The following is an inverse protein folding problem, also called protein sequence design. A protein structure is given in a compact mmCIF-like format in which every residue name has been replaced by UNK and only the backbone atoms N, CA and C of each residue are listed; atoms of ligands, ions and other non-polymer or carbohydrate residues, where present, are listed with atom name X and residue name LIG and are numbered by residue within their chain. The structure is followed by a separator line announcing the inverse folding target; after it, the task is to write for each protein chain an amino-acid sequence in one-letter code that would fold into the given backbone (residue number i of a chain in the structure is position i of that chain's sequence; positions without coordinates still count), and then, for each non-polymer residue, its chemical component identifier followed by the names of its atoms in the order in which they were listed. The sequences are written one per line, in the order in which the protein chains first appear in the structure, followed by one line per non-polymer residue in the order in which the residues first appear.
data_IF_351760528867
#
_entry.id   IF_351760528867
#
_cell.length_a   1.000
_cell.length_b   1.000
_cell.length_c   1.000
_cell.angle_alpha   90.00
_cell.angle_beta   90.00
_cell.angle_gamma   90.00
#
_symmetry.space_group_name_H-M   'P 1'
#
loop_
_entity.id
_entity.type
_entity.pdbx_description
1 polymer ?
#
# COMPACT_ATOMS: atom_id res chain seq x y z
N UNK A 1 -16.39 41.10 -40.72
CA UNK A 1 -16.53 40.81 -39.24
C UNK A 1 -15.80 40.96 -38.01
N UNK A 2 -15.50 41.78 -37.35
CA UNK A 2 -14.55 42.17 -36.94
C UNK A 2 -15.49 41.51 -35.10
N UNK A 3 -14.54 40.66 -34.60
CA UNK A 3 -14.99 40.51 -33.03
C UNK A 3 -14.43 41.33 -32.26
N UNK A 4 -14.64 41.73 -31.79
CA UNK A 4 -14.46 42.89 -30.95
C UNK A 4 -14.45 41.86 -29.44
N UNK A 5 -13.65 41.20 -28.99
CA UNK A 5 -13.94 40.15 -27.81
C UNK A 5 -13.53 40.98 -26.83
N UNK A 6 -14.93 41.11 -26.10
CA UNK A 6 -14.32 41.76 -24.77
C UNK A 6 -13.41 41.14 -23.81
N UNK A 7 -12.39 41.74 -23.08
CA UNK A 7 -11.45 41.11 -22.48
C UNK A 7 -12.06 40.36 -20.90
N UNK A 8 -13.29 41.24 -20.48
CA UNK A 8 -14.16 40.24 -19.44
C UNK A 8 -14.50 38.92 -19.71
N UNK A 9 -14.57 38.50 -21.17
CA UNK A 9 -14.90 36.77 -21.12
C UNK A 9 -13.72 35.74 -20.35
N UNK A 10 -12.12 36.02 -20.31
CA UNK A 10 -11.01 35.51 -19.92
C UNK A 10 -11.30 35.68 -18.33
N UNK A 11 -12.06 36.22 -17.97
CA UNK A 11 -12.00 36.42 -16.07
C UNK A 11 -13.34 35.17 -16.23
N UNK A 12 -14.33 34.64 -16.49
CA UNK A 12 -15.08 33.94 -16.50
C UNK A 12 -14.26 32.14 -16.11
N UNK A 13 -13.35 32.07 -16.73
CA UNK A 13 -13.09 30.54 -16.62
C UNK A 13 -12.20 30.44 -15.27
N UNK A 14 -11.46 31.55 -15.20
CA UNK A 14 -11.01 31.85 -13.79
C UNK A 14 -11.75 31.77 -12.46
N UNK A 15 -12.69 32.31 -12.50
CA UNK A 15 -13.54 32.52 -11.52
C UNK A 15 -14.23 31.51 -11.23
N UNK A 16 -14.50 30.28 -12.26
CA UNK A 16 -15.39 29.08 -12.98
C UNK A 16 -14.32 28.05 -11.97
N UNK A 17 -13.25 27.73 -12.72
CA UNK A 17 -11.73 27.58 -12.26
C UNK A 17 -12.02 27.48 -10.44
N UNK A 18 -12.14 28.62 -10.16
CA UNK A 18 -11.56 28.65 -8.40
C UNK A 18 -12.77 28.17 -7.78
N UNK A 19 -14.23 28.48 -8.19
CA UNK A 19 -15.43 27.96 -7.25
C UNK A 19 -15.21 26.16 -7.42
N UNK A 20 -14.76 25.63 -8.90
CA UNK A 20 -14.47 24.37 -8.60
C UNK A 20 -13.51 24.00 -7.65
N UNK A 21 -12.40 24.34 -7.57
CA UNK A 21 -11.37 24.15 -6.47
C UNK A 21 -11.35 23.81 -5.43
N UNK A 22 -12.30 25.15 -5.28
CA UNK A 22 -12.48 25.19 -3.64
C UNK A 22 -13.90 24.19 -3.55
N UNK A 23 -14.55 23.80 -4.10
CA UNK A 23 -15.48 23.01 -3.77
C UNK A 23 -15.42 21.58 -3.96
N UNK A 24 -14.52 20.92 -4.69
CA UNK A 24 -13.53 19.73 -4.69
C UNK A 24 -12.68 19.60 -3.56
N UNK A 25 -12.26 20.47 -3.13
CA UNK A 25 -11.17 20.94 -1.73
C UNK A 25 -12.14 20.31 -0.34
N UNK A 26 -13.40 21.20 -0.28
CA UNK A 26 -14.14 21.27 0.81
C UNK A 26 -14.84 20.01 0.75
N UNK A 27 -15.51 19.37 -0.64
CA UNK A 27 -16.04 17.81 -0.71
C UNK A 27 -14.90 16.70 -0.09
N UNK A 28 -13.55 17.00 -0.69
CA UNK A 28 -12.66 15.92 -0.55
C UNK A 28 -12.71 15.98 1.67
N UNK A 29 -12.43 16.79 1.97
CA UNK A 29 -12.55 17.47 3.35
C UNK A 29 -13.72 16.83 4.21
N UNK A 30 -14.47 16.95 3.73
CA UNK A 30 -16.07 16.30 4.12
C UNK A 30 -16.07 14.45 4.39
N UNK A 31 -15.26 14.70 3.35
CA UNK A 31 -15.70 12.87 2.93
C UNK A 31 -14.63 12.21 3.93
N UNK A 32 -13.32 13.07 4.31
CA UNK A 32 -12.79 12.03 5.16
C UNK A 32 -12.24 12.42 6.50
N UNK A 33 -13.08 13.70 7.02
CA UNK A 33 -13.79 14.26 8.46
C UNK A 33 -15.18 14.34 8.73
N UNK A 34 -15.34 14.07 9.96
CA UNK A 34 -14.59 13.89 11.00
C UNK A 34 -13.84 12.14 11.29
N UNK A 35 -12.75 12.42 11.56
CA UNK A 35 -11.96 11.28 11.57
C UNK A 35 -12.23 9.78 12.65
N UNK A 36 -12.72 10.72 13.91
CA UNK A 36 -13.40 10.17 14.72
C UNK A 36 -15.30 10.21 14.98
N UNK A 37 -15.64 9.20 15.25
CA UNK A 37 -17.53 9.20 15.31
C UNK A 37 -17.79 10.31 16.20
N UNK A 38 -18.26 11.63 16.07
CA UNK A 38 -18.85 12.37 17.55
C UNK A 38 -20.61 12.38 16.86
N UNK A 39 -20.55 11.82 18.42
CA UNK A 39 -21.72 11.86 18.63
C UNK A 39 -22.36 13.26 19.38
N UNK A 40 -23.72 13.61 18.62
CA UNK A 40 -24.09 15.07 18.59
C UNK A 40 -25.66 14.20 18.42
N UNK A 41 -26.37 14.50 19.85
CA UNK A 41 -28.08 14.53 20.11
C UNK A 41 -28.77 13.08 19.72
N UNK A 42 -27.78 11.91 20.14
CA UNK A 42 -28.39 10.96 19.46
C UNK A 42 -27.61 10.56 17.80
N UNK A 43 -27.25 11.37 17.26
CA UNK A 43 -26.90 11.09 15.80
C UNK A 43 -25.18 10.92 15.71
N UNK A 44 -25.24 10.19 15.42
CA UNK A 44 -23.18 9.60 14.90
C UNK A 44 -23.12 10.46 13.78
N UNK A 45 -22.05 11.57 13.87
CA UNK A 45 -21.64 12.34 12.70
C UNK A 45 -20.09 11.69 12.39
N UNK A 46 -19.89 10.74 11.72
CA UNK A 46 -18.75 10.48 10.90
C UNK A 46 -18.29 10.54 9.48
N UNK A 47 -17.31 10.87 9.03
CA UNK A 47 -16.93 11.02 7.58
C UNK A 47 -17.67 9.61 6.92
N UNK A 48 -18.07 9.99 5.70
CA UNK A 48 -18.33 8.67 4.62
C UNK A 48 -16.84 7.68 4.76
N UNK A 49 -15.93 8.04 4.04
CA UNK A 49 -14.76 7.55 4.32
C UNK A 49 -14.50 6.64 5.94
N UNK A 50 -13.80 7.19 6.44
CA UNK A 50 -13.52 6.35 7.77
C UNK A 50 -14.76 5.55 8.31
N UNK A 51 -15.73 5.68 8.36
CA UNK A 51 -16.80 4.77 8.35
C UNK A 51 -16.70 3.50 7.65
N UNK A 52 -16.18 3.60 6.28
CA UNK A 52 -16.38 2.07 5.79
C UNK A 52 -15.28 1.91 5.24
N UNK A 53 -13.72 2.05 6.26
CA UNK A 53 -12.37 2.11 5.19
C UNK A 53 -12.19 0.82 5.99
N UNK A 54 -12.51 0.03 6.54
CA UNK A 54 -12.26 -1.57 6.81
C UNK A 54 -12.70 -2.40 5.55
N UNK A 55 -14.42 -1.83 4.93
CA UNK A 55 -14.68 -2.32 3.50
C UNK A 55 -13.95 -2.07 1.93
N UNK A 56 -13.39 -0.74 2.54
CA UNK A 56 -12.73 -0.24 1.00
C UNK A 56 -11.89 -0.73 0.62
N UNK A 57 -10.61 -1.09 2.53
CA UNK A 57 -9.17 -1.47 2.38
C UNK A 57 -9.58 -2.89 1.98
N UNK A 58 -10.40 -3.79 2.25
CA UNK A 58 -11.04 -5.18 1.90
C UNK A 58 -11.08 -5.31 0.08
N UNK A 59 -11.74 -4.94 0.00
CA UNK A 59 -12.31 -4.75 -1.79
C UNK A 59 -10.96 -4.37 -2.22
N UNK A 60 -10.38 -3.31 -1.96
CA UNK A 60 -8.96 -2.51 -2.58
C UNK A 60 -7.97 -3.69 -2.58
N UNK A 61 -7.97 -4.38 -1.54
CA UNK A 61 -6.92 -5.61 -1.43
C UNK A 61 -7.26 -6.87 -2.15
N UNK A 62 -8.16 -6.94 -2.33
CA UNK A 62 -8.75 -8.05 -2.98
C UNK A 62 -8.14 -8.01 -4.73
N UNK A 63 -9.37 -6.68 -4.92
CA UNK A 63 -8.84 -6.28 -6.72
C UNK A 63 -7.25 -5.83 -7.15
N UNK A 64 -6.68 -5.43 -6.09
CA UNK A 64 -4.79 -5.37 -6.15
C UNK A 64 -4.20 -6.75 -6.19
N UNK A 65 -5.05 -7.44 -5.55
CA UNK A 65 -4.45 -8.99 -5.03
C UNK A 65 -4.54 -9.92 -6.38
N UNK A 66 -5.41 -9.81 -7.12
CA UNK A 66 -5.97 -10.25 -8.03
C UNK A 66 -5.96 -9.55 -9.89
N UNK A 67 -5.74 -8.50 -9.66
CA UNK A 67 -5.33 -7.90 -11.37
C UNK A 67 -4.07 -7.45 -11.21
N UNK A 68 -3.26 -6.77 -10.03
CA UNK A 68 -2.11 -6.16 -10.03
C UNK A 68 -0.95 -6.71 -9.81
N UNK A 69 -1.17 -8.02 -8.59
CA UNK A 69 -0.27 -8.47 -8.28
C UNK A 69 -0.41 -10.06 -9.01
N UNK A 70 -0.08 -10.38 -10.16
CA UNK A 70 0.14 -11.77 -10.56
C UNK A 70 0.93 -12.33 -10.20
N UNK A 71 0.62 -13.30 -9.49
CA UNK A 71 1.76 -14.98 -8.93
C UNK A 71 2.84 -14.57 -9.71
N UNK A 72 3.04 -14.71 -11.20
CA UNK A 72 4.16 -14.26 -12.26
C UNK A 72 5.02 -13.38 -11.86
N UNK A 73 3.92 -11.91 -11.78
CA UNK A 73 4.90 -11.20 -11.51
C UNK A 73 5.62 -10.96 -10.03
N UNK A 74 5.42 -11.65 -9.17
CA UNK A 74 5.89 -11.56 -7.90
C UNK A 74 7.19 -13.12 -8.00
N UNK A 75 6.53 -13.92 -8.58
CA UNK A 75 7.78 -15.11 -9.01
C UNK A 75 9.15 -14.54 -10.11
N UNK A 76 8.22 -13.76 -10.66
CA UNK A 76 9.84 -12.99 -11.81
C UNK A 76 10.67 -12.07 -10.72
N UNK A 77 10.43 -11.78 -9.90
CA UNK A 77 10.62 -10.53 -8.84
C UNK A 77 11.67 -11.32 -8.11
N UNK A 78 11.19 -12.17 -7.53
CA UNK A 78 12.02 -13.38 -6.51
C UNK A 78 13.32 -13.75 -7.20
N UNK A 79 12.57 -14.55 -8.35
CA UNK A 79 13.77 -15.62 -9.07
C UNK A 79 14.49 -14.58 -10.35
N UNK A 80 14.24 -13.59 -10.21
CA UNK A 80 14.82 -12.46 -11.63
C UNK A 80 16.49 -12.62 -10.97
N UNK A 81 17.11 -13.10 -11.54
CA UNK A 81 18.67 -13.46 -11.24
C UNK A 81 19.19 -12.63 -10.50
N UNK A 82 19.31 -11.18 -9.91
CA UNK A 82 20.06 -9.87 -9.27
C UNK A 82 19.38 -10.42 -8.06
N UNK A 83 18.02 -10.93 -7.61
CA UNK A 83 17.37 -10.44 -6.10
C UNK A 83 17.77 -12.06 -5.51
N UNK A 84 18.10 -13.15 -6.63
CA UNK A 84 18.41 -13.93 -5.74
C UNK A 84 20.14 -14.39 -5.10
N UNK A 85 21.17 -13.36 -5.87
CA UNK A 85 22.02 -13.00 -5.42
C UNK A 85 22.66 -12.05 -4.15
N UNK A 86 20.87 -11.53 -3.84
CA UNK A 86 21.16 -10.43 -2.94
C UNK A 86 20.42 -11.56 -1.45
N UNK A 87 19.97 -12.71 -1.92
CA UNK A 87 19.12 -13.18 -0.69
C UNK A 87 19.75 -14.41 -0.40
N UNK A 88 21.12 -15.14 -1.38
CA UNK A 88 21.79 -15.79 -0.80
C UNK A 88 22.58 -15.71 0.21
N UNK A 89 23.13 -14.75 0.39
CA UNK A 89 24.34 -14.96 1.61
C UNK A 89 23.10 -14.58 3.02
N UNK A 90 21.95 -14.32 3.12
CA UNK A 90 21.02 -14.43 4.08
C UNK A 90 20.72 -15.83 4.77
N UNK A 91 20.61 -16.44 3.14
CA UNK A 91 19.95 -17.74 3.37
C UNK A 91 21.22 -18.47 4.13
N UNK A 92 22.69 -18.39 3.25
CA UNK A 92 23.32 -19.62 3.73
C UNK A 92 24.10 -18.90 5.21
N UNK A 93 23.38 -17.94 5.65
CA UNK A 93 23.82 -17.20 7.07
C UNK A 93 22.56 -18.25 8.35
N UNK A 94 21.36 -17.84 7.40
CA UNK A 94 20.25 -18.43 8.80
C UNK A 94 20.66 -20.53 8.75
N UNK A 95 20.85 -20.62 7.50
CA UNK A 95 21.19 -22.03 6.88
C UNK A 95 22.46 -22.28 8.48
N UNK A 96 23.33 -21.77 8.37
CA UNK A 96 24.68 -21.97 9.14
C UNK A 96 24.10 -21.50 11.01
N UNK A 97 23.37 -20.81 10.96
CA UNK A 97 23.22 -20.70 12.00
C UNK A 97 21.88 -21.14 12.75
N UNK A 98 20.96 -22.10 12.11
CA UNK A 98 20.29 -23.52 12.28
C UNK A 98 21.01 -24.72 12.67
N UNK A 99 22.36 -24.71 11.60
CA UNK A 99 23.05 -26.36 11.62
C UNK A 99 24.19 -26.33 13.05
N UNK A 100 24.62 -24.10 12.97
CA UNK A 100 25.47 -24.52 14.59
C UNK A 100 24.71 -24.59 16.09
N UNK A 101 23.32 -24.24 16.14
CA UNK A 101 22.79 -23.70 16.94
C UNK A 101 21.93 -25.15 17.44
N UNK A 102 20.67 -24.70 16.43
CA UNK A 102 19.03 -25.12 16.84
C UNK A 102 19.44 -26.83 16.34
N UNK A 103 20.10 -27.32 15.84
CA UNK A 103 20.55 -28.47 15.19
C UNK A 103 21.25 -29.43 15.95
N UNK A 104 22.64 -28.61 16.66
CA UNK A 104 22.97 -29.19 17.92
C UNK A 104 22.33 -29.47 19.17
N UNK A 105 21.18 -28.44 19.76
CA UNK A 105 20.75 -28.83 20.52
C UNK A 105 19.12 -29.46 20.63
N UNK A 106 18.60 -29.57 19.61
CA UNK A 106 17.30 -30.41 18.94
C UNK A 106 17.64 -31.94 18.49
N UNK A 107 19.06 -32.08 17.37
CA UNK A 107 18.92 -33.03 17.33
C UNK A 107 20.65 -33.97 16.77
N UNK A 108 21.08 -34.06 18.15
CA UNK A 108 22.86 -34.07 18.50
C UNK A 108 23.16 -35.19 18.21
N UNK A 109 22.76 -36.15 17.14
CA UNK A 109 23.18 -37.46 16.80
C UNK A 109 22.93 -36.72 15.30
N UNK A 110 22.40 -36.00 14.58
CA UNK A 110 22.40 -35.65 13.34
C UNK A 110 23.75 -34.93 12.84
N UNK A 111 23.58 -33.75 13.84
CA UNK A 111 24.70 -32.53 14.19
C UNK A 111 26.54 -33.41 13.77
N UNK A 112 26.87 -34.46 14.68
CA UNK A 112 27.77 -35.54 14.50
C UNK A 112 28.11 -35.89 13.47
N UNK A 113 27.25 -35.84 12.00
CA UNK A 113 27.49 -36.78 11.04
C UNK A 113 27.31 -35.21 10.34
N UNK A 114 26.83 -33.98 10.17
CA UNK A 114 27.33 -32.92 9.42
C UNK A 114 28.55 -32.30 9.35
N UNK A 115 28.89 -32.48 10.90
CA UNK A 115 30.23 -31.45 11.15
C UNK A 115 31.24 -32.06 10.39
N UNK A 116 31.76 -32.92 9.69
CA UNK A 116 32.80 -33.35 8.81
C UNK A 116 32.51 -32.63 7.55
N UNK A 117 32.10 -31.81 6.58
CA UNK A 117 31.96 -31.27 5.36
C UNK A 117 31.63 -29.78 4.84
N UNK A 118 31.98 -28.83 6.30
CA UNK A 118 32.59 -27.35 6.01
C UNK A 118 33.66 -27.46 6.57
#
# INVERSE_FOLDING_TARGET
MNFNINPWIYTIPFISALIHWVTIWMALKMLFHPKQPKHFLGMTFQGVFPKKQQQIAENLGRIVGQELLSFQDIEQKITGGSNLDRIYPEIEKHIDEFLRVRLKESMPMIAMFIGEKT
#
